data_IF_314107937903
#
_entry.id   IF_314107937903
#
_cell.length_a   1.000
_cell.length_b   1.000
_cell.length_c   1.000
_cell.angle_alpha   90.00
_cell.angle_beta   90.00
_cell.angle_gamma   90.00
#
_symmetry.space_group_name_H-M   'P 1'
#
loop_
_entity.id
_entity.type
_entity.pdbx_description
1 polymer ?
#
# COMPACT_ATOMS: atom_id res chain seq x y z
N UNK A 1 12.71 -13.78 14.96
CA UNK A 1 11.90 -12.62 14.44
C UNK A 1 11.58 -12.82 13.44
N UNK A 2 9.77 -11.82 13.25
CA UNK A 2 9.38 -12.11 11.85
C UNK A 2 10.29 -11.31 10.63
N UNK A 3 10.41 -11.55 10.12
CA UNK A 3 11.41 -10.62 9.19
C UNK A 3 10.21 -9.29 8.80
N UNK A 4 10.92 -7.85 8.35
CA UNK A 4 10.09 -6.45 8.89
C UNK A 4 9.51 -6.97 7.02
N UNK A 5 8.37 -6.51 6.94
CA UNK A 5 7.46 -6.30 5.47
C UNK A 5 7.74 -4.63 4.73
N UNK A 6 8.92 -4.85 4.06
CA UNK A 6 9.59 -3.83 2.99
C UNK A 6 8.71 -4.41 1.70
N UNK A 7 7.90 -3.41 1.48
CA UNK A 7 6.92 -3.25 0.12
C UNK A 7 7.88 -1.77 -0.52
N UNK A 8 8.56 -2.17 -1.80
CA UNK A 8 9.15 -1.35 -2.78
C UNK A 8 8.07 -1.49 -4.32
N UNK A 9 8.37 0.22 -4.65
CA UNK A 9 7.38 0.95 -5.48
C UNK A 9 8.03 1.42 -6.85
N UNK A 10 8.42 1.14 -7.90
CA UNK A 10 8.64 1.87 -8.76
C UNK A 10 7.48 1.75 -9.83
N UNK A 11 8.14 2.65 -10.66
CA UNK A 11 7.17 3.51 -11.79
C UNK A 11 7.50 4.53 -12.72
N UNK A 12 6.39 5.00 -13.64
CA UNK A 12 7.02 6.44 -14.39
C UNK A 12 6.56 7.64 -13.48
N UNK A 13 6.68 8.39 -13.69
CA UNK A 13 6.44 9.69 -13.52
C UNK A 13 4.89 10.06 -13.59
N UNK A 14 4.14 9.94 -12.80
CA UNK A 14 2.73 10.46 -13.16
C UNK A 14 1.60 9.10 -12.73
N UNK A 15 2.01 8.21 -12.49
CA UNK A 15 1.23 6.54 -12.26
C UNK A 15 0.62 6.38 -10.90
N UNK A 16 0.91 8.02 -9.89
CA UNK A 16 0.40 7.57 -8.97
C UNK A 16 0.71 7.24 -7.42
N UNK A 17 2.38 6.98 -7.71
CA UNK A 17 3.23 6.28 -6.72
C UNK A 17 2.75 6.86 -5.39
N UNK A 18 3.15 8.55 -5.22
CA UNK A 18 3.14 9.10 -3.91
C UNK A 18 1.83 9.29 -3.67
N UNK A 19 0.81 9.09 -4.19
CA UNK A 19 -0.35 8.77 -3.24
C UNK A 19 -1.07 7.65 -2.78
N UNK A 20 -0.32 6.69 -3.98
CA UNK A 20 -0.69 4.94 -3.65
C UNK A 20 -0.06 4.66 -2.42
N UNK A 21 1.51 5.07 -2.21
CA UNK A 21 2.32 4.69 -1.64
C UNK A 21 1.94 5.08 -0.18
N UNK A 22 2.06 6.72 0.20
CA UNK A 22 1.26 7.33 1.32
C UNK A 22 -0.26 6.38 2.29
N UNK A 23 -1.43 6.72 0.96
CA UNK A 23 -1.84 5.66 1.71
C UNK A 23 -1.92 4.35 2.08
N UNK A 24 -1.32 3.81 1.41
CA UNK A 24 -0.85 2.11 1.68
C UNK A 24 -0.22 2.30 3.18
N UNK A 25 0.90 3.16 3.44
CA UNK A 25 1.73 2.73 4.59
C UNK A 25 1.02 3.25 5.60
N UNK A 26 -0.64 4.46 5.54
CA UNK A 26 -1.32 4.56 6.27
C UNK A 26 -2.45 3.30 6.63
N UNK A 27 -2.49 2.86 5.91
CA UNK A 27 -3.30 1.95 6.07
C UNK A 27 -2.74 0.63 6.80
N UNK A 28 -1.76 0.27 6.49
CA UNK A 28 -1.12 -0.86 6.76
C UNK A 28 -0.23 -0.71 8.43
N UNK A 29 -0.21 0.72 8.77
CA UNK A 29 0.61 1.29 9.86
C UNK A 29 1.63 0.80 9.94
N UNK A 30 2.43 1.35 8.89
CA UNK A 30 4.15 0.95 8.16
C UNK A 30 4.80 2.40 7.59
N UNK A 31 6.18 2.50 7.90
CA UNK A 31 6.84 3.71 7.81
C UNK A 31 6.60 3.79 5.75
N UNK A 32 7.18 5.26 5.68
CA UNK A 32 6.26 5.85 4.37
C UNK A 32 7.82 6.60 3.55
N UNK A 33 8.64 6.12 2.85
CA UNK A 33 10.02 6.27 2.18
C UNK A 33 9.34 6.96 1.04
N UNK A 34 9.59 8.63 0.90
CA UNK A 34 9.97 9.32 -0.54
C UNK A 34 11.40 9.23 -0.47
N UNK A 35 11.77 8.67 -1.57
CA UNK A 35 13.10 8.43 -1.92
C UNK A 35 13.48 9.76 -2.79
N UNK A 36 12.43 10.30 -3.41
CA UNK A 36 12.59 11.16 -4.19
C UNK A 36 12.28 12.70 -3.92
N UNK A 37 11.74 12.41 -2.59
CA UNK A 37 12.04 13.69 -1.74
C UNK A 37 13.49 14.28 -0.99
N UNK A 38 14.62 12.71 -1.31
CA UNK A 38 16.17 13.04 -0.79
C UNK A 38 16.44 13.73 -1.95
N UNK A 39 16.34 13.68 -2.77
CA UNK A 39 16.94 14.22 -3.96
C UNK A 39 16.66 15.50 -4.44
N UNK A 40 15.31 15.71 -3.60
CA UNK A 40 15.14 16.82 -3.80
C UNK A 40 15.28 17.81 -2.63
N UNK A 41 15.80 17.32 -1.61
CA UNK A 41 16.16 17.95 -0.73
C UNK A 41 17.73 18.79 -1.20
N UNK A 42 18.37 17.59 -1.33
CA UNK A 42 19.78 17.53 -1.73
C UNK A 42 20.05 18.65 -2.75
N UNK A 43 19.19 18.86 -3.73
CA UNK A 43 18.76 19.89 -5.36
C UNK A 43 18.87 21.12 -4.09
N UNK A 44 17.75 21.23 -3.40
CA UNK A 44 17.62 22.91 -2.26
C UNK A 44 19.12 22.97 -1.70
N UNK A 45 19.30 21.59 -1.10
CA UNK A 45 20.94 22.12 -0.50
C UNK A 45 22.07 22.81 -1.23
N UNK A 46 21.89 22.40 -2.70
CA UNK A 46 22.97 22.88 -3.93
C UNK A 46 23.05 23.92 -3.83
N UNK A 47 21.24 24.51 -3.92
CA UNK A 47 21.24 25.86 -4.58
C UNK A 47 21.31 26.75 -3.58
N UNK A 48 21.10 26.49 -2.46
CA UNK A 48 21.44 27.65 -1.34
C UNK A 48 22.73 27.28 -1.11
N UNK A 49 23.64 26.72 -1.19
CA UNK A 49 24.97 26.68 -0.72
C UNK A 49 26.07 27.60 -1.57
N UNK A 50 25.77 28.28 -2.65
CA UNK A 50 26.71 29.13 -3.28
C UNK A 50 27.83 28.35 -3.98
N UNK A 51 27.86 27.23 -4.07
CA UNK A 51 29.14 26.13 -4.68
C UNK A 51 28.41 25.88 -6.33
N UNK A 52 29.88 26.01 -7.07
CA UNK A 52 29.81 25.79 -8.04
C UNK A 52 28.77 24.32 -8.40
N UNK A 53 27.50 24.76 -9.10
CA UNK A 53 26.29 23.32 -9.39
C UNK A 53 26.09 23.12 -10.61
N UNK A 54 27.80 23.25 -11.59
CA UNK A 54 27.55 22.96 -12.37
C UNK A 54 28.98 22.10 -12.82
N UNK A 55 30.07 21.76 -11.32
CA UNK A 55 30.72 21.09 -11.24
C UNK A 55 30.29 19.68 -10.65
N UNK A 56 30.20 18.50 -11.16
CA UNK A 56 29.69 17.04 -10.73
C UNK A 56 30.34 17.20 -9.40
N UNK A 57 31.78 17.29 -9.42
CA UNK A 57 32.56 16.83 -8.10
C UNK A 57 32.29 17.69 -6.77
N UNK A 58 32.24 18.90 -6.66
CA UNK A 58 31.74 20.01 -5.84
C UNK A 58 30.37 19.68 -5.68
N UNK A 59 29.31 19.48 -6.72
CA UNK A 59 28.06 18.93 -6.10
C UNK A 59 27.74 17.42 -5.24
N UNK A 60 28.97 16.23 -5.62
CA UNK A 60 29.05 15.60 -4.76
C UNK A 60 29.65 15.16 -3.41
N UNK A 61 30.76 16.22 -3.23
CA UNK A 61 31.56 16.72 -2.04
C UNK A 61 30.51 17.68 -0.98
N UNK A 62 29.57 18.46 -1.57
CA UNK A 62 28.39 18.92 -0.58
C UNK A 62 27.82 17.80 -0.06
N UNK A 63 26.69 17.14 -0.97
CA UNK A 63 26.07 16.06 -1.07
C UNK A 63 26.34 15.34 0.15
N UNK A 64 27.79 14.47 -0.23
CA UNK A 64 28.14 13.47 0.72
C UNK A 64 28.73 14.13 2.06
N UNK A 65 28.52 15.73 2.70
CA UNK A 65 28.71 16.07 3.77
C UNK A 65 27.57 16.50 4.00
N UNK A 66 26.28 15.77 3.86
CA UNK A 66 24.65 16.03 4.60
C UNK A 66 24.61 14.99 4.99
N UNK A 67 23.55 15.36 6.30
CA UNK A 67 22.96 14.09 7.02
C UNK A 67 21.57 14.60 6.81
N UNK A 68 21.08 13.88 5.36
CA UNK A 68 19.56 14.04 4.46
C UNK A 68 18.52 12.95 5.36
N UNK A 69 17.59 13.27 6.44
CA UNK A 69 16.42 12.40 6.82
C UNK A 69 15.33 12.83 7.11
N UNK A 70 14.41 12.40 6.90
CA UNK A 70 12.78 12.42 7.55
C UNK A 70 12.49 12.97 9.56
N UNK A 71 11.42 14.20 9.58
CA UNK A 71 10.83 14.11 10.15
C UNK A 71 10.09 13.08 10.94
N UNK A 72 9.64 12.75 12.33
CA UNK A 72 8.54 12.12 13.03
C UNK A 72 7.40 12.23 11.85
N UNK A 73 6.97 13.42 10.94
CA UNK A 73 5.65 13.69 10.98
C UNK A 73 5.82 12.89 9.08
N UNK A 74 7.23 12.74 8.39
CA UNK A 74 7.92 12.19 7.42
C UNK A 74 7.96 13.52 6.01
N UNK A 75 8.30 14.55 6.82
CA UNK A 75 8.70 15.68 6.30
C UNK A 75 10.27 15.59 6.14
N UNK A 76 11.06 15.66 4.88
CA UNK A 76 12.51 15.80 4.79
C UNK A 76 13.53 17.23 5.30
N UNK A 77 14.51 16.38 5.45
CA UNK A 77 15.56 17.75 6.78
C UNK A 77 16.44 17.59 5.84
N UNK A 78 17.55 18.47 6.23
CA UNK A 78 18.80 18.79 5.40
C UNK A 78 19.32 19.21 7.44
N UNK A 79 20.69 17.88 7.62
CA UNK A 79 21.32 18.16 9.03
C UNK A 79 20.20 18.71 9.74
N UNK A 80 19.36 18.29 10.52
CA UNK A 80 18.00 18.32 10.99
C UNK A 80 17.13 19.71 11.06
N UNK A 81 17.12 20.42 9.94
CA UNK A 81 16.13 21.08 9.40
C UNK A 81 15.49 20.99 8.01
N UNK A 82 13.88 21.06 8.46
CA UNK A 82 12.88 20.80 7.97
C UNK A 82 13.13 21.54 6.19
N UNK A 83 12.49 20.98 5.35
CA UNK A 83 12.29 21.81 4.40
C UNK A 83 10.88 22.06 4.02
N UNK A 84 10.48 23.04 3.99
CA UNK A 84 9.18 23.29 3.16
C UNK A 84 8.47 22.43 2.01
N UNK A 85 7.52 21.67 1.80
CA UNK A 85 6.67 20.56 1.57
C UNK A 85 7.06 21.39 -0.63
N UNK A 86 6.14 22.36 -0.38
CA UNK A 86 6.14 23.47 -1.68
C UNK A 86 7.17 23.90 -2.13
N UNK A 87 8.71 23.71 -1.44
CA UNK A 87 9.80 23.91 -2.23
C UNK A 87 10.47 23.11 -2.51
N UNK A 88 10.51 21.67 -1.87
CA UNK A 88 11.00 20.96 -2.79
C UNK A 88 10.38 20.32 -3.92
N UNK A 89 9.29 20.51 -3.89
CA UNK A 89 7.99 20.19 -4.90
C UNK A 89 7.86 21.53 -6.47
N UNK A 90 8.63 22.41 -5.91
CA UNK A 90 8.57 23.40 -6.93
C UNK A 90 9.06 23.20 -8.68
N UNK A 91 8.39 23.35 -9.49
CA UNK A 91 9.41 23.89 -10.80
C UNK A 91 11.05 23.99 -10.75
N UNK A 92 11.15 25.03 -9.89
CA UNK A 92 12.65 25.63 -9.74
C UNK A 92 13.09 24.48 -9.42
N UNK A 93 13.18 23.34 -8.21
CA UNK A 93 13.81 22.28 -7.66
C UNK A 93 13.62 21.30 -8.54
N UNK A 94 12.30 21.21 -9.62
CA UNK A 94 12.44 19.89 -10.39
C UNK A 94 13.27 19.63 -11.84
N UNK A 95 13.72 21.24 -12.36
CA UNK A 95 14.08 21.27 -13.10
C UNK A 95 15.71 21.61 -12.98
N UNK A 96 16.11 21.50 -11.52
CA UNK A 96 18.11 20.94 -11.25
C UNK A 96 17.69 19.59 -10.84
N UNK A 97 17.27 18.91 -10.70
CA UNK A 97 17.18 17.94 -9.51
C UNK A 97 17.97 16.62 -10.33
N UNK A 98 17.99 16.75 -11.82
CA UNK A 98 19.13 15.82 -12.42
C UNK A 98 20.56 15.47 -12.17
N UNK A 99 20.91 17.51 -11.49
CA UNK A 99 22.41 17.91 -11.22
C UNK A 99 22.68 16.29 -10.36
N UNK A 100 22.26 15.99 -9.17
CA UNK A 100 21.92 15.15 -8.09
C UNK A 100 21.66 13.76 -8.86
N UNK A 101 20.86 13.63 -9.47
CA UNK A 101 20.33 12.39 -9.61
C UNK A 101 20.84 11.59 -10.83
N UNK A 102 22.06 12.77 -11.38
CA UNK A 102 22.55 12.35 -12.68
C UNK A 102 24.21 11.47 -12.00
N UNK A 103 24.44 11.92 -10.84
CA UNK A 103 25.48 12.27 -10.49
C UNK A 103 26.06 11.17 -9.22
N UNK A 104 26.45 10.46 -10.06
CA UNK A 104 27.02 8.67 -9.15
C UNK A 104 27.22 8.91 -8.18
N UNK A 105 27.97 9.86 -7.40
CA UNK A 105 28.52 9.78 -5.93
C UNK A 105 27.64 10.05 -5.21
N UNK A 106 26.55 11.23 -5.85
CA UNK A 106 25.55 11.67 -4.94
C UNK A 106 24.58 10.31 -4.82
N UNK A 107 24.28 9.80 -6.49
CA UNK A 107 23.43 8.62 -5.66
C UNK A 107 23.74 7.30 -5.07
N UNK A 108 25.21 6.77 -4.92
CA UNK A 108 25.76 6.46 -3.76
C UNK A 108 25.63 7.01 -2.41
N UNK A 109 25.80 8.11 -1.97
CA UNK A 109 25.47 8.68 -0.54
C UNK A 109 24.20 8.33 -0.34
N UNK A 110 23.10 9.21 -1.45
CA UNK A 110 21.57 8.99 -0.97
C UNK A 110 21.23 7.43 -0.85
N UNK A 111 21.77 6.58 -1.78
CA UNK A 111 21.37 5.16 -1.37
C UNK A 111 21.50 4.31 -0.24
N UNK A 112 23.13 4.92 -0.01
CA UNK A 112 23.58 4.55 1.57
C UNK A 112 22.53 5.04 2.46
N UNK A 113 21.88 6.10 2.79
CA UNK A 113 21.03 6.56 3.57
C UNK A 113 20.02 6.15 3.65
N UNK A 114 18.95 6.03 1.94
CA UNK A 114 17.99 4.92 2.44
C UNK A 114 18.14 3.57 2.59
N UNK A 115 18.76 3.15 2.50
CA UNK A 115 19.27 1.55 2.31
C UNK A 115 19.33 1.64 4.56
N UNK A 116 20.25 2.55 5.04
CA UNK A 116 19.86 2.28 6.51
C UNK A 116 18.40 3.06 7.08
N UNK A 117 17.86 3.43 6.82
CA UNK A 117 16.32 4.21 6.75
C UNK A 117 15.64 3.02 6.41
N UNK A 118 15.51 1.93 5.78
CA UNK A 118 14.81 1.08 5.66
C UNK A 118 15.04 -0.24 6.51
N UNK A 119 16.35 -0.15 6.76
CA UNK A 119 17.01 -1.37 7.52
C UNK A 119 16.13 -1.82 8.88
N UNK A 120 15.68 -3.20 8.99
CA UNK A 120 14.99 -3.36 10.22
C UNK A 120 13.71 -3.15 10.63
N UNK A 121 13.00 -2.08 9.55
CA UNK A 121 11.65 -1.79 9.73
C UNK A 121 10.85 -2.08 8.53
N UNK A 122 9.25 -2.50 9.24
CA UNK A 122 8.19 -2.07 8.38
C UNK A 122 8.13 -0.82 7.63
N UNK A 123 8.15 -0.64 5.98
CA UNK A 123 8.41 0.15 5.44
C UNK A 123 8.23 -0.15 3.69
N UNK A 124 7.26 0.79 3.57
CA UNK A 124 6.52 1.63 1.82
C UNK A 124 7.62 2.44 1.13
N UNK A 125 8.43 2.16 0.54
CA UNK A 125 9.46 2.80 -0.53
C UNK A 125 9.31 2.87 -1.78
N UNK A 126 9.12 4.15 -2.50
CA UNK A 126 8.30 4.78 -3.70
C UNK A 126 9.85 5.52 -4.21
N UNK A 127 10.25 5.05 -5.22
CA UNK A 127 11.18 5.46 -6.07
C UNK A 127 11.31 5.04 -7.72
N UNK A 128 11.89 4.95 -8.26
CA UNK A 128 12.60 4.49 -9.82
C UNK A 128 13.23 3.16 -9.99
N UNK A 129 14.17 3.09 -8.59
CA UNK A 129 14.98 2.01 -8.54
C UNK A 129 14.85 1.04 -7.48
N UNK A 130 14.10 1.43 -6.51
CA UNK A 130 13.53 1.42 -5.11
C UNK A 130 13.59 -0.71 -5.15
N UNK A 131 12.89 -0.96 -6.29
CA UNK A 131 12.61 -2.69 -6.45
C UNK A 131 13.92 -3.65 -6.95
N UNK A 132 15.33 -2.91 -7.21
CA UNK A 132 16.50 -3.36 -7.92
C UNK A 132 17.67 -2.77 -7.16
N UNK A 133 17.52 -1.62 -6.50
CA UNK A 133 18.78 -1.01 -6.03
C UNK A 133 18.70 -0.84 -4.70
N UNK A 134 17.69 0.41 -3.66
CA UNK A 134 17.67 0.29 -2.32
C UNK A 134 17.48 -0.74 -1.93
N UNK A 135 16.00 -1.84 -2.33
CA UNK A 135 15.38 -2.94 -1.61
C UNK A 135 15.64 -3.86 -2.83
N UNK A 136 16.10 -4.16 -3.56
CA UNK A 136 16.64 -5.59 -3.78
C UNK A 136 16.29 -6.79 -3.32
N UNK A 137 15.82 -6.78 -2.09
CA UNK A 137 15.59 -8.22 -1.09
C UNK A 137 14.00 -7.96 -0.49
N UNK A 138 13.03 -7.02 -1.03
CA UNK A 138 12.03 -6.64 -0.47
C UNK A 138 10.62 -7.59 -0.79
N UNK A 139 9.89 -7.89 0.45
CA UNK A 139 9.20 -8.71 0.51
C UNK A 139 7.67 -8.76 -0.56
N UNK A 140 7.65 -7.53 -1.10
CA UNK A 140 6.59 -7.00 -2.10
C UNK A 140 7.57 -6.07 -2.85
N UNK A 141 7.21 -6.08 -4.50
CA UNK A 141 7.82 -5.14 -5.51
C UNK A 141 7.30 -4.99 -6.45
N UNK A 142 6.78 -3.89 -6.12
CA UNK A 142 5.53 -3.66 -7.44
C UNK A 142 5.88 -2.62 -8.45
N UNK A 143 5.62 -2.74 -9.50
CA UNK A 143 5.90 -1.72 -10.95
C UNK A 143 4.32 -1.33 -10.69
N UNK A 144 4.21 -0.23 -10.62
CA UNK A 144 3.46 0.47 -10.51
C UNK A 144 2.91 1.59 -12.10
N UNK A 145 2.11 1.00 -12.85
CA UNK A 145 2.09 1.41 -14.57
C UNK A 145 0.55 2.34 -14.95
N UNK A 146 0.52 2.82 -15.49
CA UNK A 146 -0.33 4.13 -15.98
C UNK A 146 -0.39 3.81 -17.55
N UNK A 147 -1.28 3.76 -18.44
CA UNK A 147 -0.82 4.80 -20.04
C UNK A 147 -0.42 5.78 -20.07
N UNK A 148 0.18 6.26 -21.10
CA UNK A 148 0.46 7.60 -21.38
C UNK A 148 -0.75 8.90 -20.91
N UNK A 149 -1.78 8.29 -22.07
CA UNK A 149 -3.23 8.99 -22.39
C UNK A 149 -3.48 8.57 -20.96
N UNK A 150 -3.43 8.13 -19.56
CA UNK A 150 -4.10 7.79 -18.22
C UNK A 150 -3.53 9.37 -17.34
N UNK A 151 -2.01 9.03 -17.73
CA UNK A 151 -1.58 9.63 -16.72
C UNK A 151 -1.14 11.20 -17.43
N UNK A 152 -1.74 11.43 -18.73
CA UNK A 152 -1.81 12.69 -19.30
C UNK A 152 -3.15 13.37 -18.47
N UNK A 153 -4.41 12.35 -18.81
CA UNK A 153 -5.47 13.14 -18.30
C UNK A 153 -5.58 13.23 -17.03
N UNK A 154 -4.86 12.69 -15.85
CA UNK A 154 -4.68 12.89 -14.44
C UNK A 154 -3.72 14.10 -14.44
N UNK A 155 -2.58 14.10 -14.80
CA UNK A 155 -1.83 15.67 -14.73
C UNK A 155 -2.54 16.82 -15.26
N UNK A 156 -3.86 16.31 -16.69
CA UNK A 156 -4.33 17.55 -16.95
C UNK A 156 -5.62 18.36 -15.86
N UNK A 157 -5.98 17.19 -15.44
CA UNK A 157 -6.98 17.37 -14.23
C UNK A 157 -6.73 18.00 -12.83
N UNK A 158 -4.91 17.96 -12.62
CA UNK A 158 -4.42 19.00 -11.60
C UNK A 158 -3.65 19.91 -12.22
N UNK A 159 -4.03 20.13 -13.47
CA UNK A 159 -3.49 22.01 -13.63
C UNK A 159 -4.11 23.21 -13.34
N UNK A 160 -2.87 23.73 -12.82
CA UNK A 160 -3.24 25.17 -12.80
C UNK A 160 -4.23 26.13 -13.31
N UNK A 161 -5.23 26.44 -12.86
CA UNK A 161 -6.07 26.98 -13.67
C UNK A 161 -6.06 28.37 -13.95
N UNK A 162 -4.68 28.79 -13.46
CA UNK A 162 -3.75 30.39 -13.91
C UNK A 162 -2.66 30.08 -15.01
N UNK A 163 -2.84 28.87 -15.47
CA UNK A 163 -1.55 28.54 -16.31
C UNK A 163 -2.52 27.99 -17.56
N UNK A 164 -2.10 28.40 -19.10
CA UNK A 164 -2.47 28.17 -20.36
C UNK A 164 -2.22 26.46 -20.29
N UNK A 165 -3.57 25.48 -20.13
CA UNK A 165 -3.66 24.19 -20.45
C UNK A 165 -3.20 23.63 -21.66
N UNK A 166 -2.24 22.47 -21.51
CA UNK A 166 -2.02 22.13 -22.68
C UNK A 166 -2.88 21.14 -23.22
N UNK A 167 -2.91 20.91 -24.55
CA UNK A 167 -4.32 19.74 -25.04
C UNK A 167 -3.74 18.28 -24.82
N UNK A 168 -4.20 17.24 -24.46
CA UNK A 168 -4.10 16.16 -24.42
C UNK A 168 -2.64 15.19 -24.65
N UNK A 169 -2.81 15.40 -26.41
CA UNK A 169 -2.01 15.43 -27.08
C UNK A 169 -0.31 15.75 -26.87
N UNK A 170 0.06 17.18 -26.82
CA UNK A 170 1.17 17.53 -25.85
C UNK A 170 1.69 16.89 -24.96
N UNK A 171 0.66 16.86 -23.90
CA UNK A 171 0.80 16.54 -22.60
C UNK A 171 1.22 15.17 -22.44
N UNK A 172 0.76 13.97 -23.44
CA UNK A 172 1.27 12.09 -23.62
C UNK A 172 2.56 12.72 -24.51
N UNK A 173 2.72 13.34 -25.44
CA UNK A 173 4.31 13.67 -26.42
C UNK A 173 5.27 13.94 -25.09
N UNK A 174 4.68 14.80 -23.96
CA UNK A 174 5.48 15.34 -22.79
C UNK A 174 6.18 14.27 -22.23
N UNK A 175 5.31 13.12 -21.99
CA UNK A 175 5.10 11.98 -21.17
C UNK A 175 6.19 10.90 -21.80
N UNK A 176 5.55 10.67 -22.51
CA UNK A 176 6.78 9.46 -23.17
C UNK A 176 8.41 10.46 -23.53
N UNK A 177 8.20 11.55 -23.81
CA UNK A 177 9.92 11.68 -24.02
C UNK A 177 10.45 11.80 -23.05
N UNK A 178 9.73 12.24 -21.84
CA UNK A 178 10.29 12.06 -20.11
C UNK A 178 10.54 10.36 -20.15
N UNK A 179 9.66 9.40 -19.85
CA UNK A 179 10.08 8.38 -20.04
C UNK A 179 10.99 7.62 -20.77
N UNK A 180 10.88 7.84 -22.10
CA UNK A 180 12.23 7.84 -22.50
C UNK A 180 13.77 7.74 -22.50
N UNK A 181 13.74 9.44 -22.03
CA UNK A 181 14.74 9.65 -21.15
C UNK A 181 15.53 9.12 -19.56
N UNK A 182 13.90 8.56 -18.60
CA UNK A 182 14.32 8.45 -17.78
C UNK A 182 14.34 6.64 -17.75
N UNK A 183 14.35 5.84 -18.86
CA UNK A 183 14.78 4.44 -18.95
C UNK A 183 15.72 4.43 -19.52
N UNK A 184 16.26 5.06 -20.12
CA UNK A 184 17.70 5.51 -21.08
C UNK A 184 18.58 5.65 -20.02
N UNK A 185 18.58 6.09 -18.74
CA UNK A 185 19.34 6.90 -18.28
C UNK A 185 20.84 5.81 -17.58
N UNK A 186 21.80 6.58 -17.35
CA UNK A 186 22.79 5.55 -17.67
C UNK A 186 23.26 4.93 -16.24
N UNK A 187 22.60 5.99 -15.14
CA UNK A 187 22.15 5.65 -13.54
C UNK A 187 20.76 5.56 -13.17
N UNK A 188 20.79 4.17 -12.92
CA UNK A 188 19.18 4.25 -12.10
C UNK A 188 18.17 4.50 -13.01
N UNK A 189 18.58 3.48 -13.91
CA UNK A 189 17.64 3.61 -15.34
C UNK A 189 16.07 2.88 -14.55
N UNK A 190 14.79 3.76 -15.34
CA UNK A 190 13.51 2.97 -14.95
C UNK A 190 13.40 1.34 -15.06
N UNK A 191 13.64 0.45 -14.11
CA UNK A 191 13.56 -1.05 -14.40
C UNK A 191 12.65 -2.09 -14.05
N UNK A 192 11.82 -2.83 -14.79
CA UNK A 192 10.79 -3.87 -13.84
C UNK A 192 11.96 -4.74 -13.62
N UNK A 193 11.97 -5.08 -11.88
CA UNK A 193 12.74 -6.20 -11.73
C UNK A 193 11.65 -7.98 -11.72
N UNK A 194 11.99 -8.61 -12.42
CA UNK A 194 11.56 -10.25 -12.75
C UNK A 194 10.40 -10.29 -11.45
N UNK A 195 11.01 -10.25 -10.52
CA UNK A 195 9.80 -10.49 -9.53
C UNK A 195 8.62 -9.38 -8.86
N UNK A 196 8.99 -8.15 -9.37
CA UNK A 196 7.76 -7.25 -9.68
C UNK A 196 6.54 -7.49 -10.22
N UNK A 197 5.21 -7.54 -9.22
CA UNK A 197 4.54 -7.34 -9.34
C UNK A 197 3.95 -6.22 -10.41
N UNK A 198 3.93 -6.25 -11.81
CA UNK A 198 3.41 -5.19 -12.47
C UNK A 198 1.74 -5.57 -12.35
N UNK A 199 0.82 -3.78 -12.38
CA UNK A 199 0.40 -3.10 -11.84
C UNK A 199 -0.26 -1.96 -12.52
N UNK A 200 -0.87 -2.18 -13.44
CA UNK A 200 -1.71 -1.59 -14.40
C UNK A 200 -3.08 -0.19 -14.08
N UNK A 201 -2.68 0.90 -13.51
CA UNK A 201 -3.73 1.75 -12.41
C UNK A 201 -4.57 2.41 -13.36
N UNK A 202 -4.70 1.99 -14.94
CA UNK A 202 -5.91 2.64 -15.75
C UNK A 202 -7.32 2.06 -15.66
N UNK A 203 -8.43 2.79 -15.35
CA UNK A 203 -9.55 2.78 -15.05
C UNK A 203 -10.10 2.62 -13.47
N UNK A 204 -8.70 2.10 -12.68
CA UNK A 204 -8.91 1.62 -10.97
C UNK A 204 -8.88 3.14 -10.46
N UNK A 205 -9.58 3.13 -10.11
CA UNK A 205 -10.13 3.94 -8.52
C UNK A 205 -8.42 3.64 -7.46
N UNK A 206 -8.50 4.92 -6.74
CA UNK A 206 -7.10 4.57 -5.58
C UNK A 206 -7.12 3.95 -4.62
N UNK A 207 -8.69 3.64 -4.20
CA UNK A 207 -9.09 2.44 -3.16
C UNK A 207 -8.76 1.67 -3.03
N UNK A 208 -8.97 0.89 -5.27
CA UNK A 208 -8.76 -0.33 -5.66
C UNK A 208 -7.54 -0.69 -5.68
N UNK A 209 -6.48 0.35 -5.98
CA UNK A 209 -4.86 0.33 -6.21
C UNK A 209 -4.49 -0.08 -4.97
N UNK A 210 -4.83 0.64 -3.55
CA UNK A 210 -4.18 0.44 -2.39
C UNK A 210 -4.96 -1.23 -2.13
N UNK A 211 -6.25 -1.32 -2.04
CA UNK A 211 -6.76 -2.74 -1.97
C UNK A 211 -5.76 -4.04 -2.51
N UNK A 212 -5.67 -3.78 -3.60
CA UNK A 212 -4.73 -4.58 -4.59
C UNK A 212 -3.33 -4.88 -3.89
N UNK A 213 -2.58 -3.80 -3.84
CA UNK A 213 -1.29 -3.75 -3.29
C UNK A 213 -1.32 -4.36 -1.64
N UNK A 214 -2.05 -3.91 -0.85
CA UNK A 214 -2.82 -4.79 0.73
C UNK A 214 -3.21 -6.14 0.21
N UNK A 215 -3.68 -6.56 0.05
CA UNK A 215 -4.01 -8.32 -0.81
C UNK A 215 -2.43 -8.80 -1.12
N UNK A 216 -1.92 -8.11 -2.18
CA UNK A 216 -0.34 -8.85 -1.98
C UNK A 216 0.72 -8.93 -1.05
N UNK A 217 0.62 -7.69 -0.36
CA UNK A 217 1.40 -7.79 0.89
C UNK A 217 0.87 -8.86 1.81
N UNK A 218 -0.30 -9.05 1.97
CA UNK A 218 -0.95 -10.05 3.07
C UNK A 218 -1.03 -11.26 2.79
N UNK A 219 -0.97 -11.42 1.28
CA UNK A 219 -0.37 -12.55 0.74
C UNK A 219 1.11 -13.64 1.18
N UNK A 220 2.41 -12.12 1.19
CA UNK A 220 3.47 -12.29 1.50
C UNK A 220 3.76 -12.67 2.90
N UNK A 221 2.94 -11.70 3.75
CA UNK A 221 2.62 -11.44 5.31
C UNK A 221 1.31 -11.39 5.57
N UNK A 222 0.85 -12.56 6.19
CA UNK A 222 -0.79 -12.32 6.81
C UNK A 222 -1.00 -12.00 7.79
N UNK A 223 0.17 -11.84 8.48
CA UNK A 223 0.10 -10.86 10.09
C UNK A 223 0.59 -9.29 9.44
N UNK A 224 0.43 -8.89 8.84
CA UNK A 224 0.30 -7.41 8.59
C UNK A 224 -0.94 -7.08 8.44
N UNK A 225 -2.34 -7.20 7.44
CA UNK A 225 -3.29 -6.86 8.10
C UNK A 225 -3.93 -7.23 9.68
N UNK A 226 -3.22 -8.14 10.15
CA UNK A 226 -3.80 -8.41 11.47
C UNK A 226 -3.73 -7.50 12.12
N UNK A 227 -2.36 -6.58 12.07
CA UNK A 227 -2.52 -5.46 13.27
C UNK A 227 -3.53 -4.61 12.72
N UNK A 228 -3.49 -4.33 11.56
CA UNK A 228 -4.74 -3.24 11.20
C UNK A 228 -6.34 -3.29 11.46
N UNK A 229 -6.65 -4.50 11.41
CA UNK A 229 -7.89 -5.27 11.83
C UNK A 229 -7.91 -5.52 13.28
N UNK A 230 -6.80 -5.19 14.11
CA UNK A 230 -7.02 -6.03 15.06
C UNK A 230 -7.80 -5.62 16.10
N UNK A 231 -8.42 -4.42 16.33
CA UNK A 231 -9.62 -3.34 17.15
C UNK A 231 -10.94 -4.06 16.15
N UNK A 232 -11.08 -4.63 15.37
CA UNK A 232 -11.91 -5.58 14.90
C UNK A 232 -12.08 -7.19 14.71
N UNK A 233 -11.00 -7.78 15.00
CA UNK A 233 -10.75 -9.35 15.14
C UNK A 233 -9.75 -9.25 15.40
N UNK A 234 -9.76 -10.30 16.78
CA UNK A 234 -8.82 -11.33 17.47
C UNK A 234 -8.78 -12.52 16.08
N UNK A 235 -7.64 -12.48 16.18
CA UNK A 235 -6.70 -13.36 15.26
C UNK A 235 -6.03 -14.73 16.00
N UNK A 236 -6.17 -15.64 15.83
CA UNK A 236 -5.16 -16.92 16.91
C UNK A 236 -5.11 -18.39 15.97
N UNK A 237 -4.16 -19.05 16.53
CA UNK A 237 -3.71 -20.89 15.93
C UNK A 237 -3.29 -21.25 16.79
N UNK A 238 -3.99 -22.72 16.17
CA UNK A 238 -3.84 -23.90 17.47
C UNK A 238 -1.95 -24.33 16.90
N UNK A 239 -1.24 -24.61 18.27
CA UNK A 239 -0.12 -25.19 17.93
C UNK A 239 -0.15 -26.57 17.50
N UNK A 240 -1.66 -26.85 18.04
CA UNK A 240 -1.58 -28.59 17.85
C UNK A 240 -2.59 -28.99 16.72
N UNK A 241 -2.38 -29.91 16.10
CA UNK A 241 -3.12 -30.53 15.25
C UNK A 241 -4.68 -31.00 15.69
N UNK A 242 -5.74 -30.39 15.01
CA UNK A 242 -7.10 -31.09 15.75
C UNK A 242 -8.16 -30.00 15.92
N UNK A 243 -8.99 -30.17 17.06
CA UNK A 243 -10.07 -29.10 17.27
C UNK A 243 -9.50 -27.54 18.21
N UNK A 244 -9.29 -27.04 17.62
CA UNK A 244 -9.09 -25.26 17.94
C UNK A 244 -10.52 -24.67 19.27
N UNK A 245 -10.06 -25.05 20.15
CA UNK A 245 -11.25 -23.60 21.19
C UNK A 245 -10.82 -22.44 20.50
N UNK A 246 -11.88 -21.88 19.57
CA UNK A 246 -12.07 -20.69 18.83
C UNK A 246 -12.53 -19.42 19.65
N UNK A 247 -13.28 -20.42 21.23
CA UNK A 247 -14.21 -18.83 21.74
C UNK A 247 -13.94 -19.90 23.62
N UNK A 248 -13.29 -19.06 24.04
CA UNK A 248 -13.76 -19.43 25.62
C UNK A 248 -14.58 -18.55 26.42
N UNK A 249 -16.45 -19.79 26.30
CA UNK A 249 -17.15 -19.38 26.10
C UNK A 249 -17.54 -18.50 28.23
N UNK A 250 -16.83 -17.67 28.06
CA UNK A 250 -16.88 -17.00 29.92
C UNK A 250 -17.93 -16.05 29.92
N UNK A 251 -19.17 -15.91 28.56
CA UNK A 251 -20.60 -14.70 29.23
C UNK A 251 -21.54 -15.88 28.45
N UNK A 252 -22.06 -16.70 28.73
CA UNK A 252 -23.65 -16.48 28.15
C UNK A 252 -23.10 -18.16 27.32
N UNK A 253 -24.45 -18.81 27.20
CA UNK A 253 -24.64 -20.12 25.82
C UNK A 253 -24.15 -19.47 24.80
N UNK A 254 -23.40 -20.82 23.51
CA UNK A 254 -22.81 -20.29 22.42
C UNK A 254 -23.61 -21.42 21.50
N UNK A 255 -24.13 -21.04 20.57
CA UNK A 255 -24.55 -21.83 19.31
C UNK A 255 -23.83 -21.91 18.34
N UNK A 256 -23.77 -23.24 17.74
CA UNK A 256 -22.37 -23.92 17.33
C UNK A 256 -22.96 -23.97 15.51
N UNK A 257 -22.78 -23.90 14.55
CA UNK A 257 -23.17 -24.07 13.13
C UNK A 257 -21.86 -24.95 12.46
N UNK A 258 -22.09 -25.05 11.14
CA UNK A 258 -21.58 -25.26 10.16
C UNK A 258 -22.43 -24.12 8.68
N UNK A 259 -21.28 -23.46 8.59
CA UNK A 259 -21.56 -22.99 7.19
C UNK A 259 -21.35 -23.23 5.86
N UNK A 260 -22.26 -23.50 5.26
CA UNK A 260 -22.43 -23.73 3.60
C UNK A 260 -22.45 -23.09 3.12
N UNK A 261 -21.91 -22.55 1.28
CA UNK A 261 -21.89 -21.51 0.98
C UNK A 261 -23.03 -21.53 0.47
N UNK A 262 -23.79 -20.42 0.76
CA UNK A 262 -25.10 -19.41 0.30
C UNK A 262 -24.66 -18.76 -1.33
N UNK A 263 -25.41 -18.57 -1.82
CA UNK A 263 -25.38 -17.52 -3.18
C UNK A 263 -25.11 -16.25 -2.43
N UNK A 264 -25.69 -15.15 -1.26
CA UNK A 264 -25.21 -14.26 -0.69
C UNK A 264 -23.23 -14.04 -0.17
N UNK A 265 -23.14 -15.53 0.11
CA UNK A 265 -21.83 -15.52 0.59
C UNK A 265 -20.62 -15.99 -0.17
N UNK A 266 -21.04 -15.57 -1.83
CA UNK A 266 -20.32 -16.55 -2.99
C UNK A 266 -19.09 -15.36 -3.77
N UNK A 267 -18.17 -15.64 -4.07
CA UNK A 267 -16.91 -14.56 -4.39
C UNK A 267 -17.58 -13.77 -5.77
N UNK A 268 -17.96 -12.12 -5.39
CA UNK A 268 -18.27 -11.16 -6.32
C UNK A 268 -20.16 -11.34 -6.33
N UNK A 269 -20.45 -11.89 -5.47
CA UNK A 269 -21.84 -11.49 -5.09
C UNK A 269 -21.90 -10.94 -4.15
N UNK A 270 -21.60 -11.04 -2.92
CA UNK A 270 -21.47 -10.22 -1.63
C UNK A 270 -21.49 -8.68 -1.85
N UNK A 271 -23.04 -8.01 -1.48
CA UNK A 271 -23.27 -6.66 -2.34
C UNK A 271 -23.77 -6.19 -0.28
N UNK A 272 -23.61 -6.42 0.93
CA UNK A 272 -23.77 -5.82 2.17
C UNK A 272 -22.94 -7.02 3.17
N UNK A 273 -23.22 -5.88 4.23
CA UNK A 273 -22.39 -6.58 5.65
C UNK A 273 -23.11 -6.64 6.83
N UNK A 274 -22.78 -7.40 7.62
CA UNK A 274 -23.40 -7.00 8.68
C UNK A 274 -22.90 -6.91 10.10
N UNK A 275 -23.47 -6.49 11.14
CA UNK A 275 -22.93 -6.09 12.70
C UNK A 275 -23.57 -6.48 13.38
N UNK A 276 -22.40 -7.52 14.27
CA UNK A 276 -23.53 -7.75 15.49
C UNK A 276 -23.45 -7.10 17.01
N UNK A 277 -24.63 -7.29 17.69
CA UNK A 277 -24.66 -6.62 18.74
C UNK A 277 -24.95 -7.32 19.81
N UNK A 278 -24.35 -7.13 21.18
CA UNK A 278 -24.54 -8.27 21.96
C UNK A 278 -23.70 -9.16 22.29
N UNK A 279 -22.82 -9.52 21.46
CA UNK A 279 -21.97 -10.70 21.80
C UNK A 279 -21.15 -11.13 20.64
N UNK A 280 -20.40 -12.05 20.45
CA UNK A 280 -19.02 -12.36 19.56
C UNK A 280 -19.59 -13.65 18.47
N UNK A 281 -19.13 -13.31 17.40
CA UNK A 281 -18.42 -14.57 16.46
C UNK A 281 -17.56 -15.08 16.34
N UNK A 282 -17.56 -16.51 15.97
CA UNK A 282 -16.30 -16.95 15.94
C UNK A 282 -16.18 -17.89 14.97
N UNK A 283 -15.24 -18.43 14.34
CA UNK A 283 -14.94 -19.00 12.84
C UNK A 283 -13.19 -19.51 12.79
N UNK A 284 -13.80 -20.38 12.22
CA UNK A 284 -11.92 -21.62 11.58
C UNK A 284 -12.75 -21.92 10.11
N UNK A 285 -11.35 -21.79 9.10
CA UNK A 285 -11.74 -22.48 8.10
C UNK A 285 -11.36 -24.14 8.37
N UNK A 286 -12.59 -25.20 7.60
CA UNK A 286 -11.94 -26.55 7.96
C UNK A 286 -11.61 -27.20 6.61
N UNK A 287 -12.53 -26.55 5.51
CA UNK A 287 -11.74 -27.01 4.30
C UNK A 287 -12.53 -25.25 3.37
N UNK A 288 -11.09 -25.62 2.10
CA UNK A 288 -11.73 -24.70 1.11
C UNK A 288 -11.18 -23.69 1.11
N UNK A 289 -11.63 -22.50 0.34
CA UNK A 289 -11.04 -20.99 0.57
C UNK A 289 -12.62 -20.06 1.08
N UNK A 290 -11.81 -19.18 2.23
CA UNK A 290 -12.78 -17.78 2.55
C UNK A 290 -12.10 -16.81 2.86
N UNK A 291 -12.68 -15.30 2.38
CA UNK A 291 -12.14 -14.05 2.71
C UNK A 291 -13.10 -13.91 3.98
N UNK A 292 -12.33 -13.01 4.62
CA UNK A 292 -13.12 -12.26 5.51
C UNK A 292 -12.99 -10.69 5.31
N UNK A 293 -13.95 -10.33 5.43
CA UNK A 293 -14.19 -8.92 4.61
C UNK A 293 -14.77 -8.24 6.32
N UNK A 294 -13.80 -6.84 6.33
CA UNK A 294 -14.21 -6.00 7.73
C UNK A 294 -14.41 -4.43 6.68
N UNK A 295 -15.54 -3.66 7.62
CA UNK A 295 -15.90 -2.62 6.94
C UNK A 295 -15.97 -1.30 8.10
N UNK A 296 -14.76 -1.88 9.24
CA UNK A 296 -15.07 -0.81 10.87
C UNK A 296 -15.65 -1.07 11.65
N UNK A 297 -15.60 -0.28 12.45
CA UNK A 297 -16.80 -1.11 13.89
C UNK A 297 -17.34 0.51 14.18
N UNK A 298 -17.88 1.86 13.34
CA UNK A 298 -18.49 2.89 13.17
C UNK A 298 -19.84 2.88 13.17
N UNK A 299 -20.57 3.66 13.04
CA UNK A 299 -21.73 4.11 12.72
C UNK A 299 -22.30 2.98 11.70
N UNK A 300 -21.40 3.14 10.40
CA UNK A 300 -21.29 3.06 9.36
C UNK A 300 -19.92 2.22 8.85
N UNK A 301 -20.47 1.34 8.05
CA UNK A 301 -19.08 0.48 7.66
C UNK A 301 -18.29 1.87 6.71
N UNK A 302 -16.88 2.10 6.36
CA UNK A 302 -16.31 2.95 5.65
C UNK A 302 -15.55 1.88 4.51
N UNK A 303 -14.36 1.70 4.70
CA UNK A 303 -13.25 1.23 3.94
C UNK A 303 -13.43 -0.48 4.08
N UNK A 304 -13.24 -1.58 3.19
CA UNK A 304 -13.63 -2.36 2.94
C UNK A 304 -12.36 -3.21 2.84
N UNK A 305 -11.49 -3.93 4.30
CA UNK A 305 -10.38 -4.56 4.71
C UNK A 305 -10.87 -5.91 4.37
N UNK A 306 -9.99 -6.48 3.24
CA UNK A 306 -10.40 -8.31 3.17
C UNK A 306 -8.75 -8.86 3.50
N UNK A 307 -9.38 -10.02 4.47
CA UNK A 307 -8.17 -11.19 4.43
C UNK A 307 -8.34 -12.71 4.12
N UNK A 308 -7.40 -13.57 3.75
CA UNK A 308 -7.79 -14.51 3.32
C UNK A 308 -7.68 -15.52 4.48
N UNK A 309 -8.61 -16.24 4.81
CA UNK A 309 -8.82 -17.09 5.82
C UNK A 309 -8.40 -18.60 5.54
N UNK A 310 -7.06 -18.71 7.13
CA UNK A 310 -5.67 -19.64 6.89
C UNK A 310 -6.45 -20.73 7.71
N UNK A 311 -5.89 -21.76 7.11
CA UNK A 311 -6.50 -23.29 7.72
C UNK A 311 -6.01 -23.12 9.42
N UNK A 312 -6.28 -24.19 10.44
CA UNK A 312 -6.15 -24.20 11.85
C UNK A 312 -5.90 -22.45 12.24
N UNK A 313 -6.47 -21.85 11.78
CA UNK A 313 -6.95 -19.97 12.23
C UNK A 313 -8.26 -19.85 12.36
N UNK A 314 -8.07 -19.49 13.79
CA UNK A 314 -9.39 -18.83 14.01
C UNK A 314 -9.87 -17.61 14.15
N UNK A 315 -10.97 -17.36 13.84
CA UNK A 315 -11.00 -16.09 13.92
C UNK A 315 -12.10 -15.24 15.05
N UNK A 316 -12.12 -14.42 15.32
CA UNK A 316 -13.18 -14.03 16.33
C UNK A 316 -13.36 -12.28 16.29
N UNK A 317 -14.82 -12.16 15.48
CA UNK A 317 -15.49 -10.88 15.37
C UNK A 317 -15.27 -10.24 16.22
N UNK A 318 -14.77 -8.94 16.64
CA UNK A 318 -15.34 -8.27 17.85
C UNK A 318 -16.53 -7.27 17.88
N UNK A 319 -17.94 -7.52 18.96
CA UNK A 319 -18.81 -6.77 18.84
C UNK A 319 -18.58 -5.38 18.11
N UNK A 320 -19.57 -5.23 17.36
CA UNK A 320 -20.13 -3.84 16.69
C UNK A 320 -18.55 -3.81 15.18
N UNK A 321 -18.18 -4.88 14.97
CA UNK A 321 -17.66 -5.21 13.98
C UNK A 321 -18.59 -5.38 12.84
N UNK A 322 -18.42 -4.61 11.58
CA UNK A 322 -18.64 -4.73 10.01
C UNK A 322 -18.24 -5.62 9.54
N UNK A 323 -18.90 -6.29 9.41
CA UNK A 323 -18.27 -8.29 8.63
C UNK A 323 -18.75 -8.80 7.62
N UNK A 324 -18.26 -9.77 6.94
CA UNK A 324 -18.74 -10.41 6.27
C UNK A 324 -17.78 -11.63 5.57
N UNK A 325 -18.21 -12.93 5.55
CA UNK A 325 -17.38 -14.27 5.32
C UNK A 325 -17.56 -14.68 3.53
N UNK A 326 -16.93 -14.89 2.64
CA UNK A 326 -17.45 -14.73 1.34
C UNK A 326 -16.24 -15.96 1.43
N UNK A 327 -16.88 -16.93 0.72
CA UNK A 327 -16.95 -18.93 0.64
C UNK A 327 -16.45 -18.86 -0.59
N UNK A 328 -15.39 -19.62 -1.10
CA UNK A 328 -15.55 -20.14 -2.61
C UNK A 328 -16.36 -21.37 -2.38
N UNK A 329 -16.93 -22.07 -3.80
CA UNK A 329 -17.73 -23.39 -3.78
C UNK A 329 -17.08 -24.59 -3.06
N UNK A 330 -17.69 -25.27 -2.66
CA UNK A 330 -16.82 -26.42 -1.79
C UNK A 330 -16.19 -25.84 -0.24
N UNK A 331 -16.30 -25.02 0.12
CA UNK A 331 -15.75 -24.31 1.28
C UNK A 331 -16.45 -25.07 2.80
N UNK A 332 -16.03 -25.44 3.52
CA UNK A 332 -16.63 -25.81 5.20
C UNK A 332 -16.25 -24.59 6.25
N UNK A 333 -16.90 -23.47 6.41
CA UNK A 333 -16.20 -23.04 8.02
C UNK A 333 -17.36 -23.63 9.13
N UNK A 334 -16.75 -23.85 10.29
CA UNK A 334 -17.16 -24.28 11.64
C UNK A 334 -17.15 -23.22 12.30
N UNK A 335 -18.30 -22.09 12.65
CA UNK A 335 -19.27 -20.97 13.51
C UNK A 335 -19.80 -21.64 14.47
N UNK A 336 -18.90 -20.36 15.16
CA UNK A 336 -19.97 -20.36 17.23
C UNK A 336 -20.44 -19.14 17.57
N UNK A 337 -21.51 -18.58 17.78
CA UNK A 337 -21.91 -17.59 18.26
C UNK A 337 -22.79 -16.96 19.80
N UNK A 338 -22.36 -16.00 20.24
CA UNK A 338 -22.82 -15.71 21.46
C UNK A 338 -24.59 -15.65 21.56
N UNK A 339 -25.33 -16.23 22.21
CA UNK A 339 -26.65 -15.97 22.70
C UNK A 339 -27.05 -14.60 22.64
N UNK A 340 -28.37 -14.40 21.99
CA UNK A 340 -28.85 -13.03 21.82
C UNK A 340 -27.83 -11.85 21.18
N UNK A 341 -26.92 -12.45 20.10
CA UNK A 341 -27.00 -11.40 18.91
C UNK A 341 -28.12 -11.04 18.16
N UNK A 342 -27.74 -9.62 17.93
CA UNK A 342 -29.18 -9.11 16.97
C UNK A 342 -27.91 -8.63 15.91
N UNK A 343 -28.39 -8.68 14.60
CA UNK A 343 -27.73 -8.78 13.51
C UNK A 343 -28.34 -7.09 12.88
N UNK A 344 -27.17 -6.67 12.40
CA UNK A 344 -27.75 -4.77 11.47
C UNK A 344 -27.08 -5.27 10.08
N UNK A 345 -28.01 -5.31 8.82
CA UNK A 345 -27.32 -5.12 7.92
C UNK A 345 -27.06 -4.17 7.39
N UNK A 346 -26.34 -3.57 6.25
CA UNK A 346 -25.89 -2.64 5.38
C UNK A 346 -25.96 -2.78 4.18
N UNK A 347 -26.23 -2.24 3.12
CA UNK A 347 -25.50 -2.45 2.05
C UNK A 347 -24.35 -1.97 1.55
N UNK A 348 -23.28 -2.49 1.08
CA UNK A 348 -22.20 -1.93 0.08
C UNK A 348 -22.43 -1.17 -0.62
N UNK A 349 -21.71 0.24 -0.52
CA UNK A 349 -21.72 1.13 -1.76
C UNK A 349 -20.48 0.70 -3.12
N UNK A 350 -21.12 1.61 -4.12
CA UNK A 350 -20.38 1.08 -5.46
C UNK A 350 -18.91 1.17 -4.88
N UNK A 351 -18.12 1.74 -4.59
CA UNK A 351 -16.85 2.53 -4.21
C UNK A 351 -15.97 1.09 -2.89
N UNK A 352 -17.16 1.07 -1.96
CA UNK A 352 -16.73 -0.61 -1.44
C UNK A 352 -16.56 -2.00 -1.90
N UNK A 353 -18.04 -1.79 -2.73
CA UNK A 353 -17.99 -3.32 -3.44
C UNK A 353 -16.80 -3.16 -4.63
N UNK A 354 -16.41 -2.31 -5.41
CA UNK A 354 -15.10 -1.93 -5.96
C UNK A 354 -13.83 -2.41 -5.12
N UNK A 355 -13.76 -1.79 -4.13
CA UNK A 355 -12.89 -2.38 -2.69
C UNK A 355 -12.68 -3.67 -2.70
N UNK A 356 -13.89 -3.97 -2.56
CA UNK A 356 -13.92 -5.77 -2.27
C UNK A 356 -13.21 -6.78 -3.23
N UNK A 357 -13.73 -6.19 -4.66
CA UNK A 357 -13.34 -6.87 -5.99
C UNK A 357 -12.19 -7.00 -6.03
N UNK A 358 -11.05 -5.51 -5.90
CA UNK A 358 -9.94 -5.34 -6.01
C UNK A 358 -9.07 -6.18 -5.10
N UNK A 359 -9.91 -7.08 -3.85
CA UNK A 359 -9.31 -7.84 -2.61
C UNK A 359 -9.38 -9.38 -3.47
N UNK A 360 -10.69 -9.44 -3.72
CA UNK A 360 -11.28 -10.91 -4.48
C UNK A 360 -10.54 -11.43 -5.82
N UNK A 361 -9.91 -10.23 -6.51
CA UNK A 361 -9.51 -10.36 -7.94
C UNK A 361 -7.78 -10.99 -7.66
N UNK A 362 -7.72 -10.25 -6.42
CA UNK A 362 -5.99 -10.94 -5.93
C UNK A 362 -5.86 -12.18 -4.91
N UNK A 363 -7.11 -12.75 -4.40
CA UNK A 363 -7.23 -13.74 -3.59
C UNK A 363 -7.70 -15.31 -3.97
N UNK A 364 -8.55 -14.84 -4.76
CA UNK A 364 -9.54 -15.42 -6.24
C UNK A 364 -9.54 -15.45 -6.94
N UNK A 365 -8.17 -15.57 -7.73
CA UNK A 365 -8.23 -14.87 -9.26
C UNK A 365 -8.98 -16.04 -10.26
N UNK A 366 -10.04 -15.53 -10.84
CA UNK A 366 -10.85 -16.20 -11.95
C UNK A 366 -10.45 -17.55 -12.85
#
# INVERSE_FOLDING_TARGET
MAKPMVIAIDGPAGAGKSTVTRLLARRLNILYLDTGAMYRAATVGILDSGIDRDDPIEVARYVSARHIDFDEHGAVMIDKVVLPKERIRSPAITSEIWRVANNARCRDHLVHLQKALVAGRDVVVEGRDATTVICPDAQLKIFLDASAEERARRRLGEWPAAEPKPTLDEAVRTIRERDGMDMKREVGPLTISDDAVYLLTDGLHLSEVVARITAYAVQRQPFLLEKVVANQLLVGRSRQPGYVQVATGTDGAWQLGLTNPDPERMPGTTTSITRNHGGRQAGTLVQGAAILCLGGVAEHPHHIVALPMLPQTWYVIEPGAWHAVIQVQGTICAWAESSGIREERADLTPEQIAELNAYLDVYLPK
#
